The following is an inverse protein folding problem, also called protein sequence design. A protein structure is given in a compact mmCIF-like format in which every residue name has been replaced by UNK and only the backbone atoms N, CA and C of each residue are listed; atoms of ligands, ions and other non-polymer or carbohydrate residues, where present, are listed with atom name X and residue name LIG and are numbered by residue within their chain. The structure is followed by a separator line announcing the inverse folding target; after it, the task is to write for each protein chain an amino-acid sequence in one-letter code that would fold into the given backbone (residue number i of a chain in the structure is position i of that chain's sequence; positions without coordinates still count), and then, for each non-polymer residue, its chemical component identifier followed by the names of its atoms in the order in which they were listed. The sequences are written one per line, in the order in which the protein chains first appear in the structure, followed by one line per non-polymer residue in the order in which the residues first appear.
data_IF_236808769326
#
_entry.id   IF_236808769326
#
_cell.length_a   1.000
_cell.length_b   1.000
_cell.length_c   1.000
_cell.angle_alpha   90.00
_cell.angle_beta   90.00
_cell.angle_gamma   90.00
#
_symmetry.space_group_name_H-M   'P 1'
#
loop_
_entity.id
_entity.type
_entity.pdbx_description
1 polymer ?
#
# COMPACT_ATOMS: atom_id res chain seq x y z
N UNK A 1 -0.08 -14.05 -11.01
CA UNK A 1 0.45 -12.66 -9.94
C UNK A 1 0.16 -11.86 -10.95
N UNK A 2 -1.00 -11.00 -10.06
CA UNK A 2 -1.58 -9.81 -10.67
C UNK A 2 -0.67 -8.28 -10.70
N UNK A 3 -0.20 -8.29 -11.83
CA UNK A 3 0.65 -6.63 -11.49
C UNK A 3 -0.49 -5.52 -11.51
N UNK A 4 -0.57 -5.08 -10.80
CA UNK A 4 -1.48 -3.59 -10.41
C UNK A 4 -0.99 -2.83 -11.54
N UNK A 5 -1.54 -2.60 -12.65
CA UNK A 5 -0.90 -1.91 -13.79
C UNK A 5 -1.42 -0.43 -13.74
N UNK A 6 -1.10 0.55 -13.97
CA UNK A 6 -1.55 1.80 -13.79
C UNK A 6 -1.51 2.97 -12.69
N UNK A 7 -0.67 2.19 -11.76
CA UNK A 7 -0.31 2.84 -10.70
C UNK A 7 0.31 3.87 -10.86
N UNK A 8 0.14 5.52 -10.06
CA UNK A 8 0.48 6.83 -10.29
C UNK A 8 2.08 6.91 -10.07
N UNK A 9 2.45 5.72 -9.26
CA UNK A 9 3.87 5.00 -8.94
C UNK A 9 4.11 4.24 -8.92
N UNK A 10 5.54 3.87 -9.57
CA UNK A 10 6.82 2.54 -9.87
C UNK A 10 6.52 2.34 -8.53
N UNK A 11 6.19 0.53 -8.44
CA UNK A 11 6.08 -0.04 -6.95
C UNK A 11 6.81 -1.17 -7.16
N UNK A 12 8.07 -1.53 -6.64
CA UNK A 12 8.74 -2.74 -7.05
C UNK A 12 8.15 -3.72 -6.48
N UNK A 13 7.64 -4.18 -5.11
CA UNK A 13 7.06 -5.45 -4.76
C UNK A 13 6.27 -4.70 -3.57
N UNK A 14 5.94 -5.34 -3.23
CA UNK A 14 4.34 -5.32 -2.45
C UNK A 14 4.39 -6.62 -0.92
N UNK A 15 4.09 -5.87 0.39
CA UNK A 15 3.90 -6.70 1.57
C UNK A 15 2.84 -7.04 1.93
N UNK A 16 1.63 -8.20 1.72
CA UNK A 16 0.02 -7.94 2.51
C UNK A 16 0.47 -8.77 3.71
N UNK A 17 -0.11 -8.43 5.10
CA UNK A 17 -0.79 -9.33 6.24
C UNK A 17 -1.80 -8.98 6.73
N UNK A 18 -2.67 -9.98 7.06
CA UNK A 18 -4.19 -9.92 7.43
C UNK A 18 -3.79 -10.04 8.66
N UNK A 19 -4.91 -9.74 9.66
CA UNK A 19 -4.67 -10.02 11.01
C UNK A 19 -5.68 -9.22 12.04
N UNK A 20 -5.64 -9.85 12.78
CA UNK A 20 -6.66 -8.78 14.23
C UNK A 20 -6.02 -7.54 14.41
N UNK A 21 -6.79 -6.11 14.58
CA UNK A 21 -5.89 -4.89 14.91
C UNK A 21 -6.30 -4.54 16.58
N UNK A 22 -5.47 -3.45 17.24
CA UNK A 22 -5.96 -3.22 18.24
C UNK A 22 -7.01 -3.19 18.77
N UNK A 23 -8.33 -3.13 18.28
CA UNK A 23 -9.10 -3.05 18.31
C UNK A 23 -10.40 -4.34 18.61
N UNK A 24 -9.48 -5.51 17.88
CA UNK A 24 -9.94 -7.33 18.01
C UNK A 24 -10.93 -6.71 16.53
N UNK A 25 -10.08 -6.24 15.26
CA UNK A 25 -11.13 -5.96 14.51
C UNK A 25 -9.91 -6.38 12.80
N UNK A 26 -11.18 -7.43 12.17
CA UNK A 26 -9.89 -8.03 10.88
C UNK A 26 -9.54 -6.70 10.17
N UNK A 27 -8.02 -6.95 9.60
CA UNK A 27 -7.70 -5.61 9.32
C UNK A 27 -6.31 -6.19 8.39
N UNK A 28 -5.77 -5.12 7.31
CA UNK A 28 -4.84 -5.59 6.71
C UNK A 28 -3.67 -4.76 6.26
N UNK A 29 -3.02 -5.13 6.68
CA UNK A 29 -1.33 -4.20 6.39
C UNK A 29 -0.33 -4.78 4.94
N UNK A 30 -0.62 -3.08 4.49
CA UNK A 30 0.00 -3.06 3.23
C UNK A 30 1.69 -2.70 3.08
N UNK A 31 2.30 -3.18 2.89
CA UNK A 31 3.89 -2.69 2.69
C UNK A 31 4.27 -2.44 1.09
N UNK A 32 3.87 -1.13 0.29
CA UNK A 32 4.35 -0.76 -0.95
C UNK A 32 5.35 -0.40 -1.07
N UNK A 33 6.74 -1.15 -1.57
CA UNK A 33 8.01 -0.56 -1.89
C UNK A 33 8.34 -0.10 -3.23
N UNK A 34 8.57 1.14 -2.93
CA UNK A 34 8.56 2.36 -3.93
C UNK A 34 9.65 1.76 -4.61
N UNK A 35 9.58 1.98 -6.28
CA UNK A 35 11.34 2.05 -6.61
C UNK A 35 12.32 3.14 -6.53
N UNK A 36 11.75 4.35 -5.97
CA UNK A 36 11.83 5.41 -5.73
C UNK A 36 11.82 5.97 -4.28
N UNK A 37 12.70 7.16 -4.37
CA UNK A 37 12.91 7.38 -2.58
C UNK A 37 11.47 8.53 -2.55
N UNK A 38 10.58 7.82 -1.50
CA UNK A 38 9.29 8.59 -0.95
C UNK A 38 9.00 9.83 -0.96
N UNK A 39 9.92 10.68 -0.74
CA UNK A 39 10.62 12.11 -0.61
C UNK A 39 10.81 12.41 -2.15
N UNK A 40 10.87 11.99 -3.15
CA UNK A 40 10.82 12.18 -4.36
C UNK A 40 9.29 11.95 -5.41
N UNK A 41 8.75 11.89 -4.60
CA UNK A 41 6.96 11.32 -5.46
C UNK A 41 6.65 12.52 -4.74
N UNK A 42 5.70 12.89 -5.58
CA UNK A 42 4.71 13.74 -5.25
C UNK A 42 3.75 13.53 -4.52
N UNK A 43 3.03 14.03 -3.15
CA UNK A 43 2.48 13.63 -2.37
C UNK A 43 1.00 13.26 -2.98
N UNK A 44 0.40 14.05 -4.04
CA UNK A 44 -0.38 13.96 -4.63
C UNK A 44 -0.48 12.41 -5.06
N UNK A 45 0.44 11.80 -5.76
CA UNK A 45 0.55 10.18 -6.26
C UNK A 45 0.51 9.12 -5.01
N UNK A 46 1.29 9.99 -3.90
CA UNK A 46 0.98 9.13 -2.85
C UNK A 46 -0.31 9.10 -2.11
N UNK A 47 -1.02 9.72 -1.91
CA UNK A 47 -1.83 9.98 -1.61
C UNK A 47 -3.35 9.41 -2.63
N UNK A 48 -3.20 9.29 -3.90
CA UNK A 48 -3.91 8.40 -4.96
C UNK A 48 -3.31 7.14 -4.93
N UNK A 49 -2.13 6.75 -4.58
CA UNK A 49 -1.58 5.66 -4.42
C UNK A 49 -1.90 4.62 -2.99
N UNK A 50 -2.46 5.52 -2.10
CA UNK A 50 -3.19 4.82 -0.77
C UNK A 50 -4.48 4.69 -0.72
N UNK A 51 -5.12 5.50 -1.83
CA UNK A 51 -6.62 5.47 -1.81
C UNK A 51 -6.90 4.01 -3.29
N UNK A 52 -6.17 3.77 -4.05
CA UNK A 52 -6.31 2.66 -4.59
C UNK A 52 -5.95 1.77 -4.14
N UNK A 53 -4.86 1.60 -3.51
CA UNK A 53 -4.68 0.56 -3.03
C UNK A 53 -5.61 -0.27 -1.53
N UNK A 54 -6.28 1.07 -0.67
CA UNK A 54 -7.31 1.23 0.03
C UNK A 54 -8.50 0.40 -0.72
N UNK A 55 -8.96 0.70 -1.39
CA UNK A 55 -10.06 0.30 -2.44
C UNK A 55 -10.33 -0.76 -2.59
N UNK A 56 -8.77 -1.34 -3.11
CA UNK A 56 -8.64 -2.68 -3.90
C UNK A 56 -8.32 -3.93 -2.41
N UNK A 57 -8.10 -3.12 -1.70
CA UNK A 57 -7.63 -4.13 0.05
C UNK A 57 -9.54 -4.46 0.15
N UNK A 58 -10.19 -3.39 0.10
CA UNK A 58 -11.59 -3.50 0.51
C UNK A 58 -12.43 -4.29 -0.17
N UNK A 59 -12.25 -4.03 -1.35
CA UNK A 59 -12.68 -5.03 -2.63
C UNK A 59 -12.61 -6.70 -2.18
N UNK A 60 -11.30 -6.86 -2.05
CA UNK A 60 -11.13 -8.19 -1.54
C UNK A 60 -11.04 -8.65 -0.34
N UNK A 61 -11.05 -8.17 0.89
CA UNK A 61 -11.15 -8.42 1.99
C UNK A 61 -12.61 -8.36 2.85
N UNK A 62 -13.45 -7.43 2.36
CA UNK A 62 -14.63 -6.56 2.87
C UNK A 62 -14.67 -4.89 2.87
N UNK A 63 -15.43 -4.24 3.06
CA UNK A 63 -15.60 -3.03 2.69
C UNK A 63 -15.54 -2.74 4.33
N UNK A 64 -16.20 -3.42 5.54
CA UNK A 64 -15.64 -3.15 6.64
C UNK A 64 -14.17 -3.74 7.04
N UNK A 65 -13.28 -3.57 6.47
CA UNK A 65 -11.88 -4.29 6.93
C UNK A 65 -11.03 -2.88 6.57
N UNK A 66 -10.45 -2.88 7.67
CA UNK A 66 -9.14 -1.80 8.10
C UNK A 66 -7.89 -2.11 7.30
N UNK A 67 -7.41 -1.16 6.37
CA UNK A 67 -6.80 -0.82 5.66
C UNK A 67 -6.00 -0.59 6.11
N UNK A 68 -4.13 -0.60 6.44
CA UNK A 68 -3.69 0.34 6.63
C UNK A 68 -1.94 0.32 5.59
N UNK A 69 -2.03 1.16 4.96
CA UNK A 69 -1.03 1.20 3.98
C UNK A 69 0.13 2.10 4.09
N UNK A 70 1.36 1.41 4.04
CA UNK A 70 2.44 1.79 4.33
C UNK A 70 3.44 1.88 3.20
N UNK A 71 4.24 3.20 2.83
CA UNK A 71 4.78 2.97 2.02
C UNK A 71 6.62 2.83 2.43
N UNK A 72 7.46 2.61 1.59
CA UNK A 72 9.18 2.34 1.80
C UNK A 72 9.69 2.29 0.28
N UNK A 73 10.48 3.59 0.74
CA UNK A 73 11.39 3.73 -0.41
C UNK A 73 12.66 3.18 -0.19
N UNK A 74 12.81 2.57 -1.57
CA UNK A 74 14.50 2.13 -1.38
C UNK A 74 14.95 3.02 -1.31
N UNK A 75 15.77 3.47 0.25
CA UNK A 75 16.60 4.56 0.04
C UNK A 75 18.06 3.37 -0.38
N UNK A 76 18.26 3.83 -1.50
CA UNK A 76 19.78 2.98 -1.43
C UNK A 76 20.81 3.70 -1.18
N UNK A 77 21.14 2.86 0.19
CA UNK A 77 22.45 3.27 0.12
C UNK A 77 23.33 2.05 1.68
N UNK A 78 23.57 1.20 0.87
CA UNK A 78 24.88 0.10 0.65
C UNK A 78 25.68 -0.17 -0.41
#
# INVERSE_FOLDING_TARGET
MGKLSGLPTPVGGWIVKTGIDSADEEAVWVWAMLKEDEDKIEFNKIEELESIITKQVKQIAGSDTTAYVRFRGVSEEV
#
